data_IF_869514666390
#
_entry.id   IF_869514666390
#
_cell.length_a   1.000
_cell.length_b   1.000
_cell.length_c   1.000
_cell.angle_alpha   90.00
_cell.angle_beta   90.00
_cell.angle_gamma   90.00
#
_symmetry.space_group_name_H-M   'P 1'
#
loop_
_entity.id
_entity.type
_entity.pdbx_description
1 polymer ?
#
# COMPACT_ATOMS: atom_id res chain seq x y z
N UNK A 1 -18.58 10.99 -0.64
CA UNK A 1 -17.73 10.19 0.28
C UNK A 1 -16.56 9.82 -0.18
N UNK A 2 -15.50 10.59 0.33
CA UNK A 2 -13.82 9.53 0.59
C UNK A 2 -14.22 8.21 0.69
N UNK A 3 -13.48 7.58 -0.24
CA UNK A 3 -13.06 6.16 -0.26
C UNK A 3 -12.46 5.50 0.93
N UNK A 4 -13.32 4.60 1.65
CA UNK A 4 -12.64 4.05 2.98
C UNK A 4 -11.71 2.87 2.44
N UNK A 5 -10.43 2.36 2.50
CA UNK A 5 -9.69 1.52 2.83
C UNK A 5 -9.60 1.00 4.31
N UNK A 6 -10.61 -0.47 4.15
CA UNK A 6 -10.58 -1.87 5.28
C UNK A 6 -8.86 -2.11 5.08
N UNK A 7 -8.10 -2.09 6.19
CA UNK A 7 -7.17 -2.37 6.37
C UNK A 7 -6.85 -3.60 7.17
N UNK A 8 -6.22 -4.57 7.26
CA UNK A 8 -5.78 -5.59 8.13
C UNK A 8 -5.03 -4.95 9.36
N UNK A 9 -4.65 -5.39 10.96
CA UNK A 9 -4.47 -5.28 11.91
C UNK A 9 -2.93 -5.19 11.77
N UNK A 10 -2.43 -6.08 10.70
CA UNK A 10 -0.74 -6.49 10.59
C UNK A 10 -0.41 -5.31 8.98
N UNK A 11 -1.21 -4.90 8.61
CA UNK A 11 -1.06 -4.11 7.22
C UNK A 11 -1.11 -2.67 8.29
N UNK A 12 -2.16 -2.00 9.19
CA UNK A 12 -2.28 -1.20 10.09
C UNK A 12 -0.55 -0.91 10.58
N UNK A 13 -0.25 -1.75 11.45
CA UNK A 13 1.31 -2.04 12.47
C UNK A 13 2.48 -1.78 11.08
N UNK A 14 2.47 -2.65 9.72
CA UNK A 14 3.55 -2.51 9.01
C UNK A 14 3.69 -0.90 8.25
N UNK A 15 2.46 -0.35 7.98
CA UNK A 15 2.12 0.88 7.36
C UNK A 15 3.12 2.05 8.32
N UNK A 16 2.56 2.16 9.68
CA UNK A 16 2.68 3.14 10.40
C UNK A 16 4.26 3.16 10.98
N UNK A 17 4.69 1.69 10.90
CA UNK A 17 6.15 1.45 11.16
C UNK A 17 6.91 2.66 9.67
N UNK A 18 6.64 2.19 8.66
CA UNK A 18 7.30 2.54 7.43
C UNK A 18 7.35 3.48 7.19
N UNK A 19 5.68 4.12 7.94
CA UNK A 19 5.98 5.46 8.20
C UNK A 19 7.13 6.61 8.58
N UNK A 20 7.26 5.89 10.16
CA UNK A 20 7.87 6.31 10.96
C UNK A 20 9.74 6.40 10.22
N UNK A 21 9.66 5.28 9.67
CA UNK A 21 11.02 5.19 9.53
C UNK A 21 11.45 6.27 8.16
N UNK A 22 10.17 6.23 6.84
CA UNK A 22 10.67 7.45 5.90
C UNK A 22 10.57 8.77 6.19
N UNK A 23 9.48 8.88 7.27
CA UNK A 23 9.89 10.53 8.10
C UNK A 23 11.18 10.82 8.49
N UNK A 24 11.71 9.83 9.18
CA UNK A 24 13.18 9.97 10.41
C UNK A 24 14.23 9.77 9.04
N UNK A 25 14.07 9.02 7.86
CA UNK A 25 14.79 9.24 6.49
C UNK A 25 14.98 10.26 6.17
N UNK A 26 13.80 11.22 6.10
CA UNK A 26 13.48 12.57 5.18
C UNK A 26 14.83 13.75 5.02
N UNK A 27 15.30 13.92 4.11
CA UNK A 27 16.38 14.80 4.06
C UNK A 27 15.93 16.71 4.09
N UNK A 28 14.30 16.48 3.58
CA UNK A 28 13.47 17.55 3.44
C UNK A 28 12.53 17.27 4.65
N UNK A 29 12.30 18.48 5.05
CA UNK A 29 11.19 18.74 6.24
C UNK A 29 10.13 19.25 5.78
N UNK A 30 9.59 19.49 4.50
CA UNK A 30 8.84 20.51 4.18
C UNK A 30 7.11 19.97 4.06
N UNK A 31 7.34 18.29 3.40
CA UNK A 31 5.64 17.56 3.29
C UNK A 31 5.96 16.34 4.52
N UNK A 32 5.01 16.23 5.33
CA UNK A 32 5.02 15.12 5.70
C UNK A 32 4.64 13.70 5.36
N UNK A 33 5.53 12.87 5.12
CA UNK A 33 5.01 11.45 4.95
C UNK A 33 3.67 10.74 6.06
N UNK A 34 2.91 10.50 5.90
CA UNK A 34 1.29 9.19 6.24
C UNK A 34 1.14 8.09 5.75
N UNK A 35 0.74 7.41 6.35
CA UNK A 35 0.14 6.21 5.48
C UNK A 35 -1.03 6.61 4.44
N UNK A 36 -1.61 7.79 4.31
CA UNK A 36 -2.39 7.59 2.87
C UNK A 36 -1.50 8.36 1.69
N UNK A 37 0.14 8.62 2.39
CA UNK A 37 0.96 8.75 1.22
C UNK A 37 1.30 7.63 0.47
N UNK A 38 1.56 6.74 1.48
CA UNK A 38 1.91 5.42 1.49
C UNK A 38 0.52 4.36 0.41
N UNK A 39 -0.30 4.71 0.75
CA UNK A 39 -1.96 4.48 0.44
C UNK A 39 -1.86 4.49 -1.17
N UNK A 40 -1.47 5.80 -1.82
CA UNK A 40 -1.85 6.38 -2.43
C UNK A 40 -0.42 5.80 -3.63
N UNK A 41 0.40 5.87 -2.95
CA UNK A 41 1.70 5.10 -3.96
C UNK A 41 1.58 3.46 -3.92
N UNK A 42 0.98 2.88 -3.10
CA UNK A 42 0.30 1.73 -3.46
C UNK A 42 -0.20 1.44 -4.07
N UNK A 43 -1.42 2.57 -4.51
CA UNK A 43 -2.71 2.28 -5.77
C UNK A 43 -1.93 2.95 -6.96
N UNK A 44 -0.94 3.49 -6.81
CA UNK A 44 -0.40 3.64 -8.01
C UNK A 44 0.51 2.62 -8.84
N UNK A 45 1.22 1.86 -8.02
CA UNK A 45 1.68 0.80 -7.72
C UNK A 45 1.06 -0.14 -8.76
N UNK A 46 -0.26 -0.49 -8.01
CA UNK A 46 -1.16 -1.80 -8.82
C UNK A 46 -1.62 -1.17 -9.88
N UNK A 47 -2.29 0.14 -10.09
CA UNK A 47 -2.59 0.49 -11.60
C UNK A 47 -1.97 0.80 -12.00
N UNK A 48 -0.73 1.08 -12.19
CA UNK A 48 0.40 1.02 -13.41
C UNK A 48 1.38 -0.04 -13.51
N UNK A 49 2.06 -0.27 -12.52
CA UNK A 49 2.71 -1.59 -12.74
C UNK A 49 2.26 -3.19 -13.08
N UNK A 50 1.18 -3.18 -11.67
CA UNK A 50 0.32 -5.06 -11.92
C UNK A 50 -1.18 -5.02 -12.68
N UNK A 51 -1.71 -3.79 -13.37
CA UNK A 51 -2.68 -3.95 -13.42
C UNK A 51 -3.21 -5.29 -14.67
N UNK A 52 -2.15 -5.54 -15.15
CA UNK A 52 -1.81 -6.59 -16.33
C UNK A 52 -1.97 -8.08 -15.52
N UNK A 53 -1.29 -8.06 -14.62
CA UNK A 53 -1.15 -9.37 -14.24
C UNK A 53 -1.86 -9.53 -12.53
N UNK A 54 -3.23 -9.15 -12.70
CA UNK A 54 -4.35 -9.14 -12.02
C UNK A 54 -5.35 -9.95 -12.65
N UNK A 55 -5.02 -11.61 -12.31
CA UNK A 55 -6.06 -12.81 -12.51
C UNK A 55 -6.85 -13.10 -11.66
N UNK A 56 -7.88 -13.15 -11.82
CA UNK A 56 -9.05 -14.42 -10.53
C UNK A 56 -10.05 -13.64 -10.52
N UNK A 57 -11.41 -13.80 -9.66
CA UNK A 57 -12.72 -13.33 -9.15
C UNK A 57 -12.29 -12.73 -7.87
N UNK A 58 -11.76 -13.67 -6.99
CA UNK A 58 -11.32 -13.38 -5.31
C UNK A 58 -9.99 -12.83 -4.85
N UNK A 59 -10.05 -12.05 -3.88
CA UNK A 59 -9.23 -11.41 -3.08
C UNK A 59 -7.54 -12.32 -2.98
N UNK A 60 -7.99 -13.80 -3.10
CA UNK A 60 -7.02 -14.52 -2.76
C UNK A 60 -6.28 -15.48 -4.17
N UNK A 61 -7.06 -15.26 -5.13
CA UNK A 61 -6.70 -14.91 -6.46
C UNK A 61 -5.57 -13.97 -6.99
N UNK A 62 -6.47 -12.84 -6.46
CA UNK A 62 -5.43 -11.33 -7.18
C UNK A 62 -4.50 -11.57 -6.21
N UNK A 63 -3.83 -11.96 -4.95
CA UNK A 63 -2.99 -11.77 -4.07
C UNK A 63 -2.03 -13.46 -4.76
N UNK A 64 -2.86 -14.48 -5.24
CA UNK A 64 -1.93 -15.11 -5.42
C UNK A 64 -1.15 -14.78 -7.61
N UNK A 65 -1.66 -14.12 -8.07
CA UNK A 65 -1.85 -13.81 -9.68
C UNK A 65 -0.27 -12.59 -9.38
N UNK A 66 -0.43 -12.33 -8.21
CA UNK A 66 0.78 -10.97 -7.79
C UNK A 66 1.75 -12.07 -7.10
N UNK A 67 2.12 -13.37 -6.61
CA UNK A 67 2.81 -13.58 -5.76
C UNK A 67 2.90 -13.66 -4.22
N UNK A 68 1.63 -13.13 -3.74
CA UNK A 68 1.46 -12.35 -2.10
C UNK A 68 0.66 -13.91 -1.77
N UNK A 69 1.61 -14.43 -1.66
CA UNK A 69 1.16 -16.41 -1.33
C UNK A 69 1.89 -16.52 0.01
N UNK A 70 1.11 -15.39 1.07
CA UNK A 70 1.15 -15.19 2.75
C UNK A 70 0.30 -15.10 3.56
#
# INVERSE_FOLDING_TARGET
MPKTARLRADQITALGELTLQLQAARQRKDERITDNTLLRLAVDLLLEKHRNELEGSSEAELRSSLGLTS
#
